data_IF_147884895108
#
_entry.id   IF_147884895108
#
_cell.length_a   1.000
_cell.length_b   1.000
_cell.length_c   1.000
_cell.angle_alpha   90.00
_cell.angle_beta   90.00
_cell.angle_gamma   90.00
#
_symmetry.space_group_name_H-M   'P 1'
#
loop_
_entity.id
_entity.type
_entity.pdbx_description
1 polymer ?
#
# COMPACT_ATOMS: atom_id res chain seq x y z
N UNK A 1 -13.74 -12.73 -2.97
CA UNK A 1 -12.87 -11.48 -2.65
C UNK A 1 -11.76 -11.20 -2.71
N UNK A 2 -10.95 -10.09 -3.66
CA UNK A 2 -9.88 -10.10 -3.41
C UNK A 2 -9.56 -9.11 -2.81
N UNK A 3 -8.22 -9.40 -1.64
CA UNK A 3 -6.99 -8.43 -1.29
C UNK A 3 -6.56 -7.54 -1.74
N UNK A 4 -6.19 -6.12 -1.80
CA UNK A 4 -5.21 -5.16 -2.62
C UNK A 4 -4.83 -4.73 -1.03
N UNK A 5 -3.41 -4.72 -1.06
CA UNK A 5 -2.47 -3.55 -0.27
C UNK A 5 -2.13 -2.52 -1.02
N UNK A 6 -2.78 -1.34 -0.77
CA UNK A 6 -2.43 -0.11 -1.37
C UNK A 6 -1.12 0.55 -0.85
N UNK A 7 -0.44 1.20 -1.47
CA UNK A 7 0.29 2.05 -1.08
C UNK A 7 0.12 3.42 -0.64
N UNK A 8 0.79 4.14 0.07
CA UNK A 8 0.29 5.48 0.10
C UNK A 8 0.02 6.43 -0.66
N UNK A 9 1.06 6.55 -1.89
CA UNK A 9 0.45 7.21 -2.90
C UNK A 9 -0.87 7.16 -3.36
N UNK A 10 -1.21 5.89 -3.32
CA UNK A 10 -2.61 5.71 -4.21
C UNK A 10 -3.75 6.47 -2.85
N UNK A 11 -3.41 6.26 -1.96
CA UNK A 11 -4.42 6.89 -0.49
C UNK A 11 -4.19 7.80 -0.62
N UNK A 12 -3.33 8.34 -0.66
CA UNK A 12 -3.41 9.90 -0.55
C UNK A 12 -3.96 10.51 -1.70
N UNK A 13 -3.52 9.91 -3.30
CA UNK A 13 -4.46 10.66 -4.48
C UNK A 13 -5.67 10.62 -4.32
N UNK A 14 -6.43 9.07 -3.73
CA UNK A 14 -7.80 9.19 -3.42
C UNK A 14 -8.44 10.30 -2.12
N UNK A 15 -7.48 10.50 -1.04
CA UNK A 15 -7.72 11.45 0.03
C UNK A 15 -8.03 12.14 -0.56
N UNK A 16 -7.01 13.09 -1.57
CA UNK A 16 -7.04 14.57 -2.19
C UNK A 16 -8.15 14.67 -3.22
N UNK A 17 -8.72 13.80 -3.38
CA UNK A 17 -10.10 13.95 -4.84
C UNK A 17 -9.64 13.66 -5.92
N UNK A 18 -8.39 12.58 -6.40
CA UNK A 18 -7.40 12.64 -7.67
C UNK A 18 -7.94 11.69 -8.62
N UNK A 19 -8.55 11.98 -9.72
CA UNK A 19 -9.00 10.93 -10.55
C UNK A 19 -8.10 9.57 -11.03
N UNK A 20 -8.15 8.36 -11.46
CA UNK A 20 -9.18 7.79 -11.50
C UNK A 20 -9.61 6.92 -10.13
N UNK A 21 -8.71 6.92 -8.75
CA UNK A 21 -8.96 7.10 -7.49
C UNK A 21 -10.36 7.18 -6.82
N UNK A 22 -11.10 8.06 -7.75
CA UNK A 22 -12.35 8.92 -6.85
C UNK A 22 -13.48 7.88 -7.70
N UNK A 23 -13.23 7.38 -8.31
CA UNK A 23 -14.75 6.67 -8.98
C UNK A 23 -13.68 5.03 -8.80
N UNK A 24 -12.56 4.46 -9.13
CA UNK A 24 -11.93 3.27 -9.02
C UNK A 24 -12.07 2.63 -7.73
N UNK A 25 -12.11 3.18 -6.28
CA UNK A 25 -11.96 3.15 -5.05
C UNK A 25 -13.25 2.81 -4.77
N UNK A 26 -14.27 3.42 -4.82
CA UNK A 26 -15.81 3.23 -4.53
C UNK A 26 -15.98 2.22 -5.07
N UNK A 27 -15.65 1.89 -6.31
CA UNK A 27 -16.31 1.21 -6.99
C UNK A 27 -16.19 -0.49 -6.55
N UNK A 28 -14.38 -0.39 -6.37
CA UNK A 28 -14.08 -1.72 -5.46
C UNK A 28 -14.42 -1.98 -4.30
N UNK A 29 -15.18 -1.26 -3.74
CA UNK A 29 -15.88 -1.42 -2.29
C UNK A 29 -17.30 -1.84 -2.28
N UNK A 30 -18.22 -1.37 -3.26
CA UNK A 30 -19.02 -2.14 -3.94
C UNK A 30 -19.31 -3.32 -4.30
N UNK A 31 -17.90 -3.54 -4.90
CA UNK A 31 -17.74 -5.31 -5.03
C UNK A 31 -17.41 -5.85 -4.06
N UNK A 32 -17.44 -5.23 -2.93
CA UNK A 32 -16.99 -6.30 -1.64
C UNK A 32 -15.32 -6.52 -1.72
N UNK A 33 -14.52 -5.45 -2.08
CA UNK A 33 -12.81 -6.34 -2.44
C UNK A 33 -12.36 -5.60 -1.37
N UNK A 34 -11.43 -6.14 -0.42
CA UNK A 34 -11.08 -5.74 0.77
C UNK A 34 -9.47 -5.00 0.33
N UNK A 35 -9.65 -3.81 0.61
CA UNK A 35 -8.90 -2.49 0.56
C UNK A 35 -7.97 -2.71 2.05
N UNK A 36 -6.86 -3.00 1.71
CA UNK A 36 -6.07 -3.06 2.74
C UNK A 36 -4.66 -1.85 2.86
N UNK A 37 -3.89 -2.07 4.28
CA UNK A 37 -2.32 -0.78 4.18
C UNK A 37 -2.22 -1.42 5.57
N UNK A 38 -0.88 -1.00 5.35
CA UNK A 38 0.30 -1.38 6.68
C UNK A 38 0.32 -0.42 7.80
N UNK A 39 0.58 -0.60 8.69
CA UNK A 39 1.27 0.19 9.73
C UNK A 39 2.44 1.47 9.04
N UNK A 40 3.23 1.05 8.04
CA UNK A 40 4.12 2.54 7.35
C UNK A 40 3.13 2.67 6.97
N UNK A 41 2.22 2.74 6.05
CA UNK A 41 1.76 3.44 5.76
C UNK A 41 0.79 4.21 6.05
N UNK A 42 0.06 3.76 7.57
CA UNK A 42 -0.37 4.56 8.06
C UNK A 42 0.73 5.91 9.10
N UNK A 43 1.35 5.17 9.31
CA UNK A 43 2.58 6.35 9.85
C UNK A 43 2.78 7.63 8.69
N UNK A 44 3.10 7.02 7.25
CA UNK A 44 3.25 7.88 6.35
C UNK A 44 1.50 8.95 6.14
N UNK A 45 0.85 8.71 5.95
CA UNK A 45 -0.10 9.19 5.81
C UNK A 45 -0.55 10.36 6.92
N UNK A 46 -0.45 10.15 8.27
CA UNK A 46 -0.47 10.86 9.25
C UNK A 46 0.74 12.15 9.00
N UNK A 47 1.77 11.25 8.94
CA UNK A 47 3.06 12.39 9.11
C UNK A 47 2.50 13.79 7.85
N UNK A 48 2.05 13.18 7.10
CA UNK A 48 1.47 14.35 5.81
C UNK A 48 0.65 14.95 5.36
N UNK A 49 -0.45 14.85 6.51
CA UNK A 49 -2.05 14.99 6.64
C UNK A 49 -1.79 16.45 6.73
N UNK A 50 -2.75 17.40 5.96
CA UNK A 50 -2.84 18.59 5.97
C UNK A 50 -3.76 19.14 6.47
N UNK A 51 -3.87 20.43 7.05
CA UNK A 51 -5.33 21.02 7.38
C UNK A 51 -6.06 20.88 6.99
N UNK A 52 -7.29 20.49 7.26
CA UNK A 52 -8.19 20.05 6.86
C UNK A 52 -9.02 18.91 6.23
N UNK A 53 -7.63 17.69 6.13
CA UNK A 53 -7.32 15.92 6.18
C UNK A 53 -7.67 15.43 7.03
N UNK A 54 -7.81 16.04 8.42
CA UNK A 54 -8.04 14.81 9.74
C UNK A 54 -8.81 14.12 9.74
N UNK A 55 -9.95 14.41 9.97
CA UNK A 55 -11.18 13.77 9.32
C UNK A 55 -11.18 12.81 8.65
N UNK A 56 -11.19 13.31 7.26
CA UNK A 56 -10.49 11.94 6.42
C UNK A 56 -9.42 11.17 6.54
N UNK A 57 -8.88 11.49 6.82
CA UNK A 57 -7.63 10.50 7.28
C UNK A 57 -8.13 9.29 8.39
N UNK A 58 -8.49 9.98 9.33
CA UNK A 58 -9.28 9.21 10.47
C UNK A 58 -10.30 8.32 9.75
N UNK A 59 -11.08 8.54 9.04
CA UNK A 59 -11.94 7.80 8.52
C UNK A 59 -11.50 6.89 7.49
N UNK A 60 -10.64 6.82 6.97
CA UNK A 60 -9.22 5.47 6.30
C UNK A 60 -9.53 4.12 7.04
N UNK A 61 -9.57 4.50 8.50
CA UNK A 61 -9.62 3.36 9.65
C UNK A 61 -10.80 2.19 9.48
N UNK A 62 -11.98 2.97 9.16
CA UNK A 62 -13.20 2.34 8.75
C UNK A 62 -13.46 1.59 7.43
N UNK A 63 -12.67 2.04 6.75
CA UNK A 63 -12.35 1.93 5.46
C UNK A 63 -11.75 0.78 4.80
N UNK A 64 -10.43 1.21 5.13
CA UNK A 64 -9.05 0.04 4.35
C UNK A 64 -8.99 -0.97 6.07
N UNK A 65 -8.75 -2.20 6.37
CA UNK A 65 -8.12 -3.12 7.20
C UNK A 65 -6.75 -2.77 6.83
N UNK A 66 -6.01 -2.99 8.26
CA UNK A 66 -4.94 -2.84 8.77
C UNK A 66 -3.80 -4.28 8.72
N UNK A 67 -3.44 -4.38 8.04
CA UNK A 67 -2.43 -5.81 7.94
C UNK A 67 -1.40 -5.67 9.03
N UNK A 68 -0.70 -6.83 9.60
CA UNK A 68 -0.31 -6.62 10.96
C UNK A 68 1.18 -6.95 10.54
N UNK A 69 2.56 -6.48 10.78
CA UNK A 69 3.66 -6.28 10.34
C UNK A 69 4.24 -7.67 11.30
N UNK A 70 4.39 -9.12 11.15
CA UNK A 70 4.57 -10.23 11.78
C UNK A 70 6.32 -9.83 11.99
N UNK A 71 7.15 -10.64 12.18
CA UNK A 71 8.37 -10.87 12.28
C UNK A 71 8.76 -11.62 11.22
N UNK A 72 8.06 -12.31 10.04
CA UNK A 72 8.13 -12.98 8.71
C UNK A 72 8.29 -12.14 7.74
N UNK A 73 7.49 -11.32 7.78
CA UNK A 73 7.49 -10.11 7.17
C UNK A 73 8.89 -9.30 7.42
N UNK A 74 8.65 -8.96 8.66
CA UNK A 74 10.37 -8.10 8.91
C UNK A 74 11.64 -8.94 8.24
N UNK A 75 11.78 -10.42 8.26
CA UNK A 75 12.92 -11.36 7.64
C UNK A 75 12.61 -10.99 6.41
N UNK A 76 11.56 -10.77 5.50
CA UNK A 76 11.37 -10.87 3.95
C UNK A 76 11.61 -8.96 4.02
N UNK A 77 11.79 -8.89 4.38
CA UNK A 77 11.69 -6.96 4.09
C UNK A 77 13.23 -7.04 4.14
N UNK A 78 14.25 -7.26 5.21
CA UNK A 78 15.46 -7.29 5.63
C UNK A 78 16.37 -8.03 4.02
N UNK A 79 15.59 -9.03 3.47
CA UNK A 79 16.08 -9.97 2.81
C UNK A 79 16.44 -9.09 0.99
N UNK A 80 15.10 -8.08 1.25
CA UNK A 80 15.15 -7.11 0.09
C UNK A 80 15.64 -5.91 0.13
N UNK A 81 15.62 -5.35 1.46
CA UNK A 81 16.78 -4.52 1.77
C UNK A 81 18.39 -4.40 1.15
N UNK A 82 18.88 -6.32 1.45
CA UNK A 82 20.44 -6.76 1.69
C UNK A 82 20.32 -6.78 0.06
N UNK A 83 18.97 -7.19 -0.89
CA UNK A 83 19.32 -7.85 -2.30
C UNK A 83 19.10 -6.56 -3.36
N UNK A 84 18.08 -5.07 -2.93
CA UNK A 84 17.60 -4.15 -3.71
C UNK A 84 18.32 -2.72 -3.22
N UNK A 85 18.53 -2.75 -1.64
CA UNK A 85 18.59 -1.15 -1.39
C UNK A 85 19.86 -0.39 -1.66
N UNK A 86 21.19 -1.33 -2.25
CA UNK A 86 21.86 -0.12 -3.00
C UNK A 86 21.96 -0.67 -4.70
N UNK A 87 21.05 -1.61 -5.25
CA UNK A 87 21.36 -1.47 -6.82
C UNK A 87 19.97 -0.44 -7.15
N UNK A 88 19.14 -0.47 -6.60
CA UNK A 88 17.66 0.00 -6.75
C UNK A 88 17.07 0.89 -5.27
N UNK A 89 17.57 1.10 -4.36
CA UNK A 89 17.41 2.25 -3.53
C UNK A 89 16.16 2.11 -3.31
N UNK A 90 16.09 0.60 -2.84
CA UNK A 90 14.95 0.71 -2.20
C UNK A 90 14.92 0.44 -0.79
N UNK A 91 13.96 1.58 -0.28
CA UNK A 91 13.55 1.99 1.59
C UNK A 91 13.14 1.20 2.14
N UNK A 92 13.43 1.10 3.93
CA UNK A 92 12.45 0.42 4.63
C UNK A 92 11.24 0.13 4.26
N UNK A 93 10.27 1.47 4.11
CA UNK A 93 9.01 1.01 4.15
C UNK A 93 8.64 0.62 2.68
N UNK A 94 9.66 0.73 1.08
CA UNK A 94 8.81 -0.30 0.06
C UNK A 94 9.58 -1.62 0.50
N UNK A 95 10.13 -1.86 1.43
CA UNK A 95 10.90 -3.54 1.65
C UNK A 95 9.37 -3.84 2.71
N UNK A 96 9.16 -3.45 2.90
CA UNK A 96 7.73 -3.33 4.06
C UNK A 96 6.54 -3.94 3.36
N UNK A 97 6.10 -2.78 2.23
CA UNK A 97 5.45 -2.82 1.55
C UNK A 97 5.67 -4.24 0.78
N UNK A 98 6.66 -4.24 -0.08
CA UNK A 98 6.86 -5.32 -0.91
C UNK A 98 6.50 -7.02 -0.19
N UNK A 99 7.10 -7.06 1.36
CA UNK A 99 7.24 -8.49 2.10
C UNK A 99 5.98 -8.44 2.96
N UNK A 100 5.09 -7.42 3.08
CA UNK A 100 3.55 -7.61 3.67
C UNK A 100 3.37 -8.53 2.27
N UNK A 101 3.06 -8.05 0.73
CA UNK A 101 2.23 -8.63 -0.22
C UNK A 101 2.80 -9.49 -0.68
N UNK A 102 4.30 -9.94 -0.57
CA UNK A 102 4.51 -11.49 -0.70
C UNK A 102 4.58 -12.41 0.25
N UNK A 103 4.30 -12.18 1.56
CA UNK A 103 4.20 -13.04 2.73
C UNK A 103 2.20 -13.08 2.73
N UNK A 104 1.84 -12.44 2.48
CA UNK A 104 0.41 -12.48 2.55
C UNK A 104 -0.14 -13.04 1.22
N UNK A 105 0.30 -12.58 0.24
CA UNK A 105 0.06 -13.62 -1.01
C UNK A 105 -1.27 -11.90 -1.89
N UNK A 106 -0.93 -11.21 -1.53
CA UNK A 106 -1.55 -10.13 -2.07
C UNK A 106 -0.87 -8.81 -2.99
N UNK A 107 -1.79 -8.47 -4.47
CA UNK A 107 -1.25 -7.63 -4.98
C UNK A 107 -0.88 -6.54 -4.48
N UNK A 108 -0.30 -5.00 -5.08
CA UNK A 108 0.23 -3.55 -4.54
C UNK A 108 -0.58 -3.31 -5.64
N UNK A 109 -1.15 -1.66 -4.76
CA UNK A 109 -1.63 -1.21 -5.83
C UNK A 109 -0.78 0.32 -5.86
N UNK A 110 0.25 0.50 -6.43
CA UNK A 110 0.71 2.06 -6.25
C UNK A 110 1.04 2.61 -7.70
N UNK A 111 1.21 3.85 -7.30
CA UNK A 111 1.80 4.54 -8.70
C UNK A 111 2.92 4.80 -9.12
N UNK A 112 4.13 4.13 -8.27
CA UNK A 112 5.27 3.97 -8.15
C UNK A 112 6.17 2.62 -8.58
N UNK A 113 5.78 2.09 -9.52
CA UNK A 113 6.17 0.49 -9.35
C UNK A 113 7.54 0.06 -9.45
N UNK A 114 8.40 1.11 -10.00
CA UNK A 114 9.73 1.58 -9.99
C UNK A 114 10.35 1.13 -8.45
N UNK A 115 9.81 1.35 -7.19
CA UNK A 115 9.66 0.83 -6.08
C UNK A 115 9.70 -0.39 -5.41
N UNK A 116 9.55 -1.42 -6.92
CA UNK A 116 9.05 -2.47 -5.93
C UNK A 116 10.13 -3.18 -7.65
N UNK A 117 11.09 -3.58 -7.29
CA UNK A 117 12.19 -3.91 -8.80
C UNK A 117 12.03 -5.89 -8.20
N UNK A 118 10.85 -6.10 -7.13
CA UNK A 118 11.01 -7.86 -6.67
C UNK A 118 10.61 -8.64 -7.64
N UNK A 119 10.75 -9.47 -8.12
CA UNK A 119 10.19 -10.35 -9.01
C UNK A 119 8.95 -11.31 -8.28
N UNK A 120 9.16 -11.03 -6.89
CA UNK A 120 7.89 -12.30 -6.67
C UNK A 120 7.10 -11.48 -5.82
N UNK A 121 6.82 -10.25 -6.53
CA UNK A 121 5.54 -9.05 -5.84
C UNK A 121 4.51 -8.91 -7.09
N UNK A 122 3.19 -9.23 -6.71
CA UNK A 122 2.32 -9.02 -8.01
C UNK A 122 1.48 -7.71 -7.88
N UNK A 123 1.46 -6.77 -8.76
CA UNK A 123 1.25 -5.53 -9.04
C UNK A 123 -0.50 -5.58 -9.39
N UNK A 124 -1.99 -4.59 -8.45
CA UNK A 124 -2.89 -4.65 -8.92
C UNK A 124 -2.93 -4.22 -10.23
N UNK A 125 -3.89 -4.09 -10.98
CA UNK A 125 -4.47 -3.38 -12.15
C UNK A 125 -5.58 -2.81 -12.13
N UNK A 126 -6.60 -1.62 -12.36
CA UNK A 126 -7.93 -1.54 -12.86
C UNK A 126 -8.22 -2.16 -13.78
N UNK A 127 -7.02 -2.00 -14.60
CA UNK A 127 -7.58 -2.32 -16.09
C UNK A 127 -7.76 -3.98 -16.73
N UNK A 128 -8.90 -4.30 -17.20
CA UNK A 128 -9.92 -5.54 -16.95
C UNK A 128 -8.42 -6.26 -17.79
#
# INVERSE_FOLDING_TARGET
>A
MAEILLDSDVIIAWLRGHDPFTTLIPDLLEREEVLTWTPVSVAEIFAGVRTGEERQAENLFLVLETQILSAEIGRKAGQYLHAYSKSHGVELADAFMAATAHVNRIPIWTLNKKHYPMRDVRFFSSSP
#
